data_IF_943524771719
#
_entry.id   IF_943524771719
#
_cell.length_a   1.000
_cell.length_b   1.000
_cell.length_c   1.000
_cell.angle_alpha   90.00
_cell.angle_beta   90.00
_cell.angle_gamma   90.00
#
_symmetry.space_group_name_H-M   'P 1'
#
loop_
_entity.id
_entity.type
_entity.pdbx_description
1 polymer ?
#
# COMPACT_ATOMS: atom_id res chain seq x y z
N UNK A 1 41.52 -21.98 -7.67
CA UNK A 1 41.42 -21.42 -6.38
C UNK A 1 40.80 -19.75 -6.98
N UNK A 2 38.96 -20.10 -6.79
CA UNK A 2 38.32 -19.66 -5.55
C UNK A 2 38.67 -19.09 -4.80
N UNK A 3 37.50 -18.20 -4.24
CA UNK A 3 36.99 -17.36 -2.88
C UNK A 3 36.91 -15.74 -3.30
N UNK A 4 36.00 -15.42 -3.34
CA UNK A 4 34.94 -14.71 -2.72
C UNK A 4 35.03 -14.12 -1.98
N UNK A 5 34.75 -12.79 -1.66
CA UNK A 5 33.85 -12.20 -0.74
C UNK A 5 33.24 -10.91 -0.60
N UNK A 6 31.99 -10.87 -1.21
CA UNK A 6 31.43 -9.30 0.07
C UNK A 6 31.54 -8.16 -0.20
N UNK A 7 30.76 -7.04 -0.45
CA UNK A 7 29.96 -5.61 0.42
C UNK A 7 30.35 -4.46 -0.17
N UNK A 8 28.95 -4.01 -0.58
CA UNK A 8 28.06 -4.00 -0.34
C UNK A 8 26.99 -3.34 -0.86
N UNK A 9 25.94 -3.74 -1.96
CA UNK A 9 24.68 -3.26 -2.56
C UNK A 9 24.28 -2.00 -1.44
N UNK A 10 24.29 -1.12 -2.51
CA UNK A 10 23.53 0.13 -1.95
C UNK A 10 21.77 -0.47 -2.44
N UNK A 11 21.46 -0.64 -2.10
CA UNK A 11 19.61 -0.87 -2.04
C UNK A 11 18.91 0.18 -1.96
N UNK A 12 19.23 0.84 -3.47
CA UNK A 12 17.77 1.58 -3.74
C UNK A 12 16.78 0.61 -2.71
N UNK A 13 15.93 1.38 -2.01
CA UNK A 13 14.74 0.66 -1.68
C UNK A 13 13.83 0.89 -3.00
N UNK A 14 12.95 -0.43 -3.63
CA UNK A 14 12.02 0.13 -5.02
C UNK A 14 11.69 1.17 -4.90
N UNK A 15 11.63 2.41 -5.98
CA UNK A 15 11.84 3.37 -5.37
C UNK A 15 9.44 3.70 -5.84
N UNK A 16 8.78 3.46 -5.06
CA UNK A 16 7.21 4.38 -5.13
C UNK A 16 7.26 5.11 -6.09
N UNK A 17 7.31 4.82 -7.62
CA UNK A 17 7.17 5.34 -8.81
C UNK A 17 5.10 6.00 -8.40
N UNK A 18 5.28 6.97 -9.34
CA UNK A 18 3.39 7.78 -8.97
C UNK A 18 2.04 6.69 -9.33
N UNK A 19 2.96 6.00 -10.21
CA UNK A 19 2.03 5.05 -11.09
C UNK A 19 2.00 3.40 -9.95
N UNK A 20 2.82 3.90 -9.06
CA UNK A 20 2.74 2.92 -7.50
C UNK A 20 1.44 3.08 -7.07
N UNK A 21 0.15 4.18 -6.65
CA UNK A 21 -0.24 4.63 -5.97
C UNK A 21 -1.68 4.64 -6.43
N UNK A 22 -2.41 3.45 -5.86
CA UNK A 22 -3.72 3.05 -6.29
C UNK A 22 -4.70 4.44 -6.01
N UNK A 23 -4.01 5.32 -4.55
CA UNK A 23 -4.90 6.35 -4.40
C UNK A 23 -4.24 7.20 -3.45
N UNK A 24 -4.31 8.39 -3.85
CA UNK A 24 -3.69 9.32 -2.95
C UNK A 24 -4.19 10.61 -2.44
N UNK A 25 -4.15 10.92 -0.82
CA UNK A 25 -4.90 12.11 -0.22
C UNK A 25 -4.19 12.78 0.60
N UNK A 26 -4.60 14.01 0.48
CA UNK A 26 -3.98 15.09 1.97
C UNK A 26 -4.98 14.87 3.25
N UNK A 27 -4.25 13.81 4.37
CA UNK A 27 -4.56 13.88 5.49
C UNK A 27 -3.85 14.22 6.76
N UNK A 28 -4.61 14.37 8.06
CA UNK A 28 -3.60 14.38 9.20
C UNK A 28 -3.48 12.37 9.56
N UNK A 29 -2.15 11.98 9.76
CA UNK A 29 -1.58 10.73 10.64
C UNK A 29 -2.37 10.88 12.23
N UNK A 30 -2.78 9.85 12.34
CA UNK A 30 -3.37 10.04 14.07
C UNK A 30 -2.47 8.39 14.06
N UNK A 31 -2.15 8.76 15.75
CA UNK A 31 -1.70 7.33 16.23
C UNK A 31 -2.74 6.91 18.03
N UNK A 32 -3.32 5.98 18.13
CA UNK A 32 -3.89 5.50 19.33
C UNK A 32 -2.54 6.00 20.26
N UNK A 33 -3.02 6.53 21.39
CA UNK A 33 -2.46 6.60 22.60
C UNK A 33 -2.89 5.63 23.46
N UNK A 34 -2.10 4.69 24.31
CA UNK A 34 -2.73 3.47 24.84
C UNK A 34 -2.79 3.85 26.46
N UNK A 35 -2.47 5.08 26.82
CA UNK A 35 -2.11 5.76 28.03
C UNK A 35 -3.65 6.52 27.97
N UNK A 36 -3.85 7.56 27.30
CA UNK A 36 -5.48 7.96 27.36
C UNK A 36 -6.80 6.73 26.90
N UNK A 37 -6.22 5.90 25.77
CA UNK A 37 -7.11 5.40 24.96
C UNK A 37 -7.72 6.35 23.59
N UNK A 38 -7.19 7.25 23.78
CA UNK A 38 -7.20 8.28 22.84
C UNK A 38 -7.04 8.15 21.77
N UNK A 39 -6.75 8.96 20.57
CA UNK A 39 -6.23 9.59 19.33
C UNK A 39 -5.58 10.76 19.46
N UNK A 40 -4.03 10.71 18.82
CA UNK A 40 -3.47 12.03 19.21
C UNK A 40 -2.70 12.04 17.59
N UNK A 41 -2.61 13.42 16.82
CA UNK A 41 -2.02 14.00 15.78
C UNK A 41 -0.78 13.47 15.69
N UNK A 42 -0.14 12.73 15.11
CA UNK A 42 1.27 12.66 15.08
C UNK A 42 1.94 14.28 14.13
N UNK A 43 3.11 14.41 14.53
CA UNK A 43 3.90 15.48 14.36
C UNK A 43 3.40 16.90 14.25
N UNK A 44 2.25 17.04 15.26
CA UNK A 44 1.45 18.53 15.40
C UNK A 44 0.55 18.67 14.61
N UNK A 45 -0.06 17.17 14.00
CA UNK A 45 -1.26 17.52 13.13
C UNK A 45 -1.14 18.23 11.57
N UNK A 46 0.42 18.11 11.16
CA UNK A 46 0.91 18.17 9.84
C UNK A 46 0.04 17.60 8.97
N UNK A 47 -0.23 18.17 7.26
CA UNK A 47 -0.92 17.19 6.38
C UNK A 47 0.12 16.65 5.79
N UNK A 48 -0.15 15.30 5.22
CA UNK A 48 1.03 14.54 4.69
C UNK A 48 0.13 13.90 3.32
N UNK A 49 1.04 13.78 2.31
CA UNK A 49 0.36 12.79 1.40
C UNK A 49 0.40 11.18 1.87
N UNK A 50 -0.71 10.53 1.65
CA UNK A 50 -1.12 9.53 2.08
C UNK A 50 -1.40 9.18 0.79
N UNK A 51 -1.24 7.74 0.82
CA UNK A 51 -1.53 6.78 -0.75
C UNK A 51 -1.25 5.32 -0.56
N UNK A 52 -2.13 4.53 -1.10
CA UNK A 52 -2.20 3.20 -0.92
C UNK A 52 -1.50 2.91 -2.20
N UNK A 53 -0.21 1.94 -1.52
CA UNK A 53 0.47 2.07 -3.24
C UNK A 53 0.85 0.45 -3.64
N UNK A 54 1.54 -0.11 -4.13
CA UNK A 54 1.72 -1.63 -4.39
C UNK A 54 3.02 -1.20 -4.87
N UNK A 55 3.58 -2.35 -3.94
CA UNK A 55 4.92 -2.47 -3.57
C UNK A 55 5.22 -3.71 -5.02
N UNK A 56 6.36 -3.78 -5.72
CA UNK A 56 6.57 -5.03 -6.84
C UNK A 56 7.76 -5.31 -5.54
N UNK A 57 7.77 -6.82 -5.80
CA UNK A 57 8.88 -7.33 -4.79
C UNK A 57 9.86 -7.56 -5.06
N UNK A 58 11.24 -6.99 -4.41
CA UNK A 58 12.59 -7.18 -5.22
C UNK A 58 12.67 -8.01 -5.87
N UNK A 59 13.56 -7.60 -6.76
CA UNK A 59 13.80 -8.62 -8.05
C UNK A 59 14.43 -9.83 -7.24
N UNK A 60 13.84 -11.11 -8.17
CA UNK A 60 14.45 -12.48 -8.44
C UNK A 60 12.88 -13.22 -8.29
N UNK A 61 12.56 -13.48 -9.06
CA UNK A 61 11.39 -14.48 -9.42
C UNK A 61 10.90 -16.02 -8.84
N UNK A 62 10.64 -15.54 -7.40
CA UNK A 62 10.75 -16.36 -6.71
C UNK A 62 9.77 -16.09 -5.35
N UNK A 63 9.10 -15.30 -5.10
CA UNK A 63 7.92 -15.01 -4.61
C UNK A 63 6.85 -15.93 -5.86
N UNK A 64 5.64 -16.20 -4.85
CA UNK A 64 4.60 -17.17 -5.71
C UNK A 64 4.51 -16.45 -6.88
N UNK A 65 4.40 -16.19 -8.00
CA UNK A 65 4.02 -15.98 -8.82
C UNK A 65 2.46 -15.47 -8.59
N UNK A 66 2.66 -14.00 -8.49
CA UNK A 66 0.97 -13.43 -8.78
C UNK A 66 0.79 -12.55 -7.71
N UNK A 67 1.18 -12.43 -6.52
CA UNK A 67 1.02 -11.87 -5.21
C UNK A 67 1.44 -10.43 -5.52
N UNK A 68 0.68 -9.33 -5.52
CA UNK A 68 0.78 -7.97 -5.35
C UNK A 68 0.67 -7.87 -3.84
N UNK A 69 1.96 -6.79 -3.45
CA UNK A 69 2.07 -6.36 -2.17
C UNK A 69 1.68 -5.00 -2.17
N UNK A 70 1.36 -4.75 -0.52
CA UNK A 70 0.17 -3.28 -0.44
C UNK A 70 0.87 -2.83 0.40
N UNK A 71 1.41 -1.69 0.73
CA UNK A 71 1.12 -0.39 2.05
C UNK A 71 0.66 0.95 2.03
N UNK A 72 0.23 1.47 2.75
CA UNK A 72 0.30 2.52 3.19
C UNK A 72 1.05 3.33 3.77
N UNK A 73 1.49 4.22 2.86
CA UNK A 73 2.43 5.62 2.44
C UNK A 73 2.15 6.43 3.29
N UNK A 74 2.97 7.42 3.95
CA UNK A 74 2.68 8.54 4.12
C UNK A 74 3.46 9.21 4.53
N UNK A 75 3.77 10.61 3.81
CA UNK A 75 4.84 11.17 3.90
C UNK A 75 4.84 12.97 4.06
N UNK A 76 5.01 13.29 5.18
CA UNK A 76 4.78 14.38 5.61
C UNK A 76 4.43 15.87 4.54
N UNK A 77 3.90 16.69 4.34
CA UNK A 77 4.10 17.69 3.19
C UNK A 77 5.43 18.68 2.95
N UNK A 78 5.63 18.94 3.92
CA UNK A 78 6.70 19.96 4.72
C UNK A 78 7.84 20.04 3.98
N UNK A 79 8.16 18.20 4.48
CA UNK A 79 9.91 18.06 4.16
C UNK A 79 9.96 16.58 3.85
N UNK A 80 8.86 15.93 3.56
CA UNK A 80 8.65 14.51 2.60
C UNK A 80 9.52 13.72 3.66
N UNK A 81 9.51 13.50 5.19
CA UNK A 81 9.82 12.53 5.75
C UNK A 81 8.06 11.76 6.23
N UNK A 82 8.79 10.35 5.65
CA UNK A 82 7.62 9.23 5.95
C UNK A 82 7.36 9.43 7.62
N UNK A 83 6.14 9.24 7.63
CA UNK A 83 5.50 9.37 8.78
C UNK A 83 4.61 8.23 9.64
N UNK A 84 4.45 7.32 8.47
CA UNK A 84 3.18 6.30 8.21
C UNK A 84 3.48 5.49 7.00
N UNK A 85 4.00 3.94 7.61
CA UNK A 85 4.46 3.30 6.86
C UNK A 85 3.65 2.05 7.66
N UNK A 86 3.00 1.06 6.29
CA UNK A 86 2.03 0.22 6.89
C UNK A 86 1.66 -0.73 6.27
N UNK A 87 2.31 -1.64 5.87
CA UNK A 87 2.08 -3.37 5.31
C UNK A 87 0.15 -3.60 4.94
N UNK A 88 -0.35 -3.07 4.20
CA UNK A 88 -1.95 -3.68 4.35
C UNK A 88 -1.93 -5.35 4.73
N UNK A 89 -2.83 -5.34 4.78
CA UNK A 89 -3.06 -7.35 4.93
C UNK A 89 -4.40 -7.55 5.08
N UNK A 90 -5.21 -8.89 4.29
CA UNK A 90 -6.40 -9.33 4.04
C UNK A 90 -7.57 -9.16 5.17
N UNK A 91 -6.82 -9.58 5.94
CA UNK A 91 -7.61 -9.11 7.54
C UNK A 91 -7.49 -7.96 8.06
N UNK A 92 -7.06 -6.68 7.32
CA UNK A 92 -6.86 -5.35 7.86
C UNK A 92 -8.03 -5.13 8.73
N UNK A 93 -8.20 -5.07 9.93
CA UNK A 93 -9.44 -4.45 10.91
C UNK A 93 -9.14 -2.57 10.63
N UNK A 94 -10.47 -1.92 9.39
CA UNK A 94 -10.01 -0.81 8.89
C UNK A 94 -11.46 -0.34 9.32
N UNK A 95 -12.02 0.63 9.98
CA UNK A 95 -13.00 0.95 11.49
C UNK A 95 -13.00 2.71 10.17
N UNK A 96 -14.29 2.76 10.34
CA UNK A 96 -14.68 4.60 9.80
C UNK A 96 -15.65 5.16 11.09
N UNK A 97 -14.46 5.35 11.76
CA UNK A 97 -15.17 5.99 13.11
C UNK A 97 -16.12 7.04 12.73
N UNK A 98 -15.87 8.23 12.27
CA UNK A 98 -16.64 8.99 11.30
C UNK A 98 -16.62 9.32 9.79
N UNK A 99 -17.14 10.66 9.05
CA UNK A 99 -17.27 10.88 7.96
C UNK A 99 -15.99 11.07 7.73
N UNK A 100 -14.85 11.89 8.55
CA UNK A 100 -13.15 12.19 8.03
C UNK A 100 -12.88 11.46 8.95
N UNK A 101 -12.73 10.71 10.03
CA UNK A 101 -12.02 9.74 10.96
C UNK A 101 -12.24 8.16 10.45
N UNK A 102 -10.91 8.06 9.95
CA UNK A 102 -11.15 6.39 9.86
C UNK A 102 -9.68 5.79 10.26
N UNK A 103 -10.00 4.60 11.14
CA UNK A 103 -8.48 4.00 11.75
C UNK A 103 -8.31 2.43 11.13
N UNK A 104 -7.16 1.80 11.19
CA UNK A 104 -7.20 0.53 11.37
C UNK A 104 -5.93 0.13 12.35
N UNK A 105 -5.73 -1.58 12.31
CA UNK A 105 -4.65 -1.75 13.24
C UNK A 105 -4.04 -2.59 12.30
N UNK A 106 -2.47 -2.38 12.52
CA UNK A 106 -1.20 -3.34 11.93
C UNK A 106 -0.34 -3.77 12.95
N UNK A 107 -0.41 -4.99 13.11
CA UNK A 107 0.14 -6.03 14.26
C UNK A 107 -0.49 -5.21 15.61
N UNK A 108 0.25 -4.79 16.29
CA UNK A 108 -0.28 -4.27 17.91
C UNK A 108 -0.39 -2.95 17.66
N UNK A 109 -0.07 -2.34 16.44
CA UNK A 109 -0.29 -0.57 16.29
C UNK A 109 -1.29 -0.07 15.52
N UNK A 110 -2.29 1.21 16.03
CA UNK A 110 -3.24 1.41 15.87
C UNK A 110 -2.67 2.75 15.11
N UNK A 111 -3.41 3.03 13.93
CA UNK A 111 -3.14 3.73 12.88
C UNK A 111 -4.67 4.31 12.50
N UNK A 112 -4.28 5.66 12.50
CA UNK A 112 -5.76 6.16 11.75
C UNK A 112 -5.20 7.78 10.66
N UNK A 113 -6.08 8.33 10.66
CA UNK A 113 -6.15 9.83 9.40
C UNK A 113 -7.35 10.04 9.19
N UNK A 114 -7.05 11.55 10.00
CA UNK A 114 -8.31 12.57 10.04
C UNK A 114 -8.09 13.11 8.37
N UNK A 115 -8.51 13.23 7.49
CA UNK A 115 -9.53 13.56 6.10
C UNK A 115 -9.61 14.83 6.44
N UNK A 116 -9.43 16.01 5.40
CA UNK A 116 -9.94 17.29 5.51
C UNK A 116 -11.36 17.36 4.74
N UNK A 117 -11.77 16.31 3.92
CA UNK A 117 -12.90 16.32 3.24
C UNK A 117 -13.56 14.92 3.18
N UNK A 118 -14.86 14.71 3.88
CA UNK A 118 -15.45 13.18 3.64
C UNK A 118 -15.52 12.81 2.25
N UNK A 119 -15.18 13.05 1.20
CA UNK A 119 -14.85 12.60 -0.11
C UNK A 119 -13.36 11.94 -0.33
N UNK A 120 -12.38 12.51 0.33
CA UNK A 120 -11.05 12.24 0.20
C UNK A 120 -11.10 11.02 1.41
N UNK A 121 -11.95 10.45 2.43
CA UNK A 121 -11.81 9.60 3.19
C UNK A 121 -12.69 8.56 2.68
N UNK A 122 -13.68 9.15 1.68
CA UNK A 122 -14.12 7.51 0.93
C UNK A 122 -13.08 7.56 -0.44
N UNK A 123 -12.82 8.76 -1.07
CA UNK A 123 -11.73 7.98 -2.27
C UNK A 123 -10.67 6.67 -1.46
N UNK A 124 -10.06 7.15 -0.45
CA UNK A 124 -9.04 6.30 0.70
C UNK A 124 -9.61 5.07 0.62
N UNK A 125 -11.12 4.59 1.28
CA UNK A 125 -11.40 3.52 1.46
C UNK A 125 -11.88 2.64 0.73
N UNK A 126 -12.21 3.57 -0.59
CA UNK A 126 -11.95 2.67 -1.99
C UNK A 126 -10.74 2.05 -2.71
N UNK A 127 -9.48 2.44 -2.11
CA UNK A 127 -8.24 2.06 -2.61
C UNK A 127 -8.12 1.49 -1.69
N UNK A 128 -8.11 1.28 -0.59
CA UNK A 128 -7.69 0.27 0.34
C UNK A 128 -8.61 -1.30 -0.02
N UNK A 129 -9.63 -0.65 0.20
CA UNK A 129 -10.60 -1.95 -0.54
C UNK A 129 -10.26 -2.51 -1.91
N UNK A 130 -10.53 -1.90 -2.62
CA UNK A 130 -9.41 -2.44 -4.37
C UNK A 130 -8.07 -3.08 -3.98
N UNK A 131 -7.31 -2.54 -2.84
CA UNK A 131 -5.83 -3.68 -2.85
C UNK A 131 -6.19 -4.76 -1.98
N UNK A 132 -7.15 -4.61 -1.31
CA UNK A 132 -7.22 -6.06 -0.42
C UNK A 132 -7.64 -6.55 -1.36
N UNK A 133 -8.61 -6.47 -1.98
CA UNK A 133 -9.04 -7.62 -3.62
C UNK A 133 -8.37 -7.74 -4.43
N UNK A 134 -7.80 -7.01 -5.02
CA UNK A 134 -6.52 -7.62 -5.79
C UNK A 134 -5.19 -8.13 -5.08
N UNK A 135 -5.42 -7.83 -3.68
CA UNK A 135 -4.47 -9.80 -3.33
C UNK A 135 -4.90 -10.60 -3.24
N UNK A 136 -6.22 -10.55 -3.15
CA UNK A 136 -7.10 -12.07 -3.15
C UNK A 136 -7.31 -12.60 -5.18
N UNK A 137 -7.03 -11.78 -5.74
CA UNK A 137 -7.54 -12.22 -7.17
C UNK A 137 -5.96 -12.27 -7.75
N UNK A 138 -4.74 -12.51 -7.16
CA UNK A 138 -3.39 -12.92 -7.94
C UNK A 138 -3.74 -14.52 -7.57
N UNK A 139 -4.95 -15.37 -7.28
CA UNK A 139 -5.39 -16.84 -8.08
C UNK A 139 -6.27 -16.95 -9.05
N UNK A 140 -6.51 -16.19 -10.41
CA UNK A 140 -7.14 -16.15 -11.03
C UNK A 140 -7.16 -15.07 -12.44
N UNK A 141 -6.38 -15.26 -13.44
CA UNK A 141 -6.53 -15.13 -14.58
C UNK A 141 -5.15 -15.43 -15.58
N UNK A 142 -5.10 -16.88 -15.44
CA UNK A 142 -4.18 -17.16 -16.51
C UNK A 142 -5.19 -18.10 -17.48
N UNK A 143 -6.10 -17.66 -17.68
CA UNK A 143 -7.16 -18.36 -18.86
C UNK A 143 -7.66 -17.25 -19.75
N UNK A 144 -6.94 -17.56 -20.98
CA UNK A 144 -7.41 -16.19 -21.89
C UNK A 144 -6.51 -16.26 -23.33
N UNK A 145 -5.36 -17.13 -22.98
CA UNK A 145 -4.25 -17.57 -24.29
C UNK A 145 -5.60 -18.23 -24.77
N UNK A 146 -6.40 -17.89 -25.67
CA UNK A 146 -7.23 -18.19 -26.64
C UNK A 146 -6.38 -17.85 -28.07
N UNK A 147 -5.24 -18.78 -28.08
CA UNK A 147 -4.50 -18.70 -29.02
C UNK A 147 -5.43 -18.79 -30.60
N UNK A 148 -5.17 -18.23 -31.20
CA UNK A 148 -6.17 -18.22 -32.62
C UNK A 148 -5.61 -18.94 -33.52
N UNK A 149 -6.08 -19.86 -33.22
CA UNK A 149 -5.55 -21.49 -34.53
C UNK A 149 -5.38 -20.50 -36.22
N UNK A 150 -5.06 -19.85 -36.72
CA UNK A 150 -4.61 -20.34 -38.17
C UNK A 150 -4.23 -21.30 -38.65
N UNK A 151 -5.43 -22.04 -38.92
CA UNK A 151 -4.64 -23.28 -40.17
C UNK A 151 -5.78 -23.54 -41.54
N UNK A 152 -4.59 -23.53 -42.22
CA UNK A 152 -5.69 -23.55 -43.79
C UNK A 152 -6.00 -22.89 -44.37
N UNK A 153 -5.70 -22.47 -45.89
CA UNK A 153 -5.01 -23.82 -46.39
C UNK A 153 -4.22 -22.72 -47.83
N UNK A 154 -2.90 -23.34 -48.39
CA UNK A 154 -2.10 -22.97 -49.60
C UNK A 154 -2.44 -24.30 -50.18
N UNK A 155 -3.07 -24.36 -51.54
CA UNK A 155 -3.08 -24.47 -53.01
C UNK A 155 -3.71 -23.86 -53.71
#
# INVERSE_FOLDING_TARGET
MNNDVDNLSSSVPPSLSSDSYIVCVKAVVMVRDDSSGGWLAQDGGALSRVGVCRVLPPELGLAPLGRSHFLIHGERLRDKQVILECALRKNLVYTKATPTFHHWRVDDRRCGLTFQRPADARAFDRGVRKAIEDMTEGRGTLEGSGMGLFKGVAC
#
